data_IF_006582695617
#
_entry.id   IF_006582695617
#
_cell.length_a   1.000
_cell.length_b   1.000
_cell.length_c   1.000
_cell.angle_alpha   90.00
_cell.angle_beta   90.00
_cell.angle_gamma   90.00
#
_symmetry.space_group_name_H-M   'P 1'
#
loop_
_entity.id
_entity.type
_entity.pdbx_description
1 polymer ?
#
# COMPACT_ATOMS: atom_id res chain seq x y z
N UNK A 1 19.29 11.47 3.93
CA UNK A 1 18.08 10.56 3.98
C UNK A 1 18.66 9.61 4.38
N UNK A 2 18.76 9.01 5.59
CA UNK A 2 19.13 7.50 5.88
C UNK A 2 17.72 6.58 6.18
N UNK A 3 18.07 5.62 5.75
CA UNK A 3 16.40 4.59 5.88
C UNK A 3 16.71 3.62 6.36
N UNK A 4 15.62 3.00 7.80
CA UNK A 4 15.64 1.68 7.93
C UNK A 4 14.87 1.03 7.52
N UNK A 5 15.64 -0.23 6.80
CA UNK A 5 14.39 -1.11 5.97
C UNK A 5 13.92 -2.61 7.40
N UNK A 6 13.03 -2.80 6.67
CA UNK A 6 12.26 -4.07 7.47
C UNK A 6 11.45 -4.75 6.67
N UNK A 7 11.37 -6.20 6.41
CA UNK A 7 10.92 -7.03 5.77
C UNK A 7 10.29 -8.47 6.54
N UNK A 8 8.99 -8.61 6.11
CA UNK A 8 8.03 -9.73 6.94
C UNK A 8 7.59 -10.22 5.37
N UNK A 9 7.15 -11.39 6.04
CA UNK A 9 6.47 -12.68 4.80
C UNK A 9 5.12 -11.71 4.69
N UNK A 10 4.23 -11.89 3.63
CA UNK A 10 3.27 -11.63 3.10
C UNK A 10 2.05 -12.40 3.96
N UNK A 11 1.23 -12.24 4.63
CA UNK A 11 0.47 -13.35 4.86
C UNK A 11 -0.27 -14.13 4.08
N UNK A 12 0.07 -15.42 4.35
CA UNK A 12 -0.59 -16.66 3.74
C UNK A 12 -1.41 -17.73 4.15
N UNK A 13 -2.25 -16.81 5.35
CA UNK A 13 -3.51 -17.81 5.40
C UNK A 13 -4.40 -16.61 6.54
N UNK A 14 -5.21 -16.06 5.81
CA UNK A 14 -6.73 -15.75 6.54
C UNK A 14 -6.63 -15.86 8.16
N UNK A 15 -7.10 -15.17 8.82
CA UNK A 15 -7.56 -15.40 10.49
C UNK A 15 -8.91 -15.13 9.61
N UNK A 16 -9.91 -16.00 10.64
CA UNK A 16 -11.40 -16.17 10.19
C UNK A 16 -12.23 -14.76 10.92
N UNK A 17 -12.47 -13.69 10.09
CA UNK A 17 -12.76 -12.57 10.58
C UNK A 17 -14.39 -12.59 10.10
N UNK A 18 -15.56 -12.57 11.06
CA UNK A 18 -16.28 -13.21 10.69
C UNK A 18 -17.43 -12.02 9.93
N UNK A 19 -16.53 -10.58 9.25
CA UNK A 19 -17.65 -9.86 8.40
C UNK A 19 -16.97 -10.25 6.92
N UNK A 20 -15.79 -10.93 6.74
CA UNK A 20 -15.23 -11.50 5.46
C UNK A 20 -16.32 -12.33 4.70
N UNK A 21 -17.14 -12.02 3.78
CA UNK A 21 -17.56 -13.29 3.12
C UNK A 21 -17.23 -13.81 1.78
N UNK A 22 -15.84 -13.50 1.68
CA UNK A 22 -15.34 -14.29 0.44
C UNK A 22 -13.84 -14.54 1.12
N UNK A 23 -13.33 -15.47 0.20
CA UNK A 23 -11.68 -15.63 0.58
C UNK A 23 -10.96 -14.72 -0.13
N UNK A 24 -11.61 -13.72 -0.47
CA UNK A 24 -9.92 -12.51 -1.38
C UNK A 24 -11.01 -11.73 -0.34
N UNK A 25 -11.80 -11.40 0.63
CA UNK A 25 -11.87 -10.33 0.71
C UNK A 25 -11.24 -10.33 2.38
N UNK A 26 -11.10 -12.01 2.89
CA UNK A 26 -10.80 -12.55 4.09
C UNK A 26 -8.88 -11.69 3.56
N UNK A 27 -8.10 -12.43 2.66
CA UNK A 27 -7.26 -11.80 2.48
C UNK A 27 -6.85 -10.19 2.56
N UNK A 28 -7.90 -9.69 1.86
CA UNK A 28 -7.57 -8.19 1.95
C UNK A 28 -7.54 -7.42 3.44
N UNK A 29 -8.37 -7.88 3.87
CA UNK A 29 -8.41 -8.02 5.40
C UNK A 29 -7.48 -7.82 6.47
N UNK A 30 -6.60 -9.55 5.92
CA UNK A 30 -5.41 -9.56 6.42
C UNK A 30 -4.34 -9.09 6.28
N UNK A 31 -4.03 -8.19 5.16
CA UNK A 31 -3.18 -7.81 4.48
C UNK A 31 -3.49 -6.17 5.09
N UNK A 32 -5.06 -5.51 4.94
CA UNK A 32 -4.58 -4.11 5.45
C UNK A 32 -4.44 -4.32 7.26
N UNK A 33 -4.75 -5.06 7.27
CA UNK A 33 -4.39 -5.09 9.14
C UNK A 33 -2.69 -5.23 9.12
N UNK A 34 -2.01 -5.63 8.55
CA UNK A 34 -0.52 -6.29 8.39
C UNK A 34 -0.23 -4.87 7.91
N UNK A 35 -0.38 -3.99 7.41
CA UNK A 35 0.12 -2.82 6.45
C UNK A 35 -0.21 -1.95 7.82
N UNK A 36 -1.77 -1.69 8.20
CA UNK A 36 -1.44 -0.68 9.27
C UNK A 36 -0.85 -1.34 10.53
N UNK A 37 -0.31 -2.06 10.89
CA UNK A 37 0.18 -2.77 12.32
C UNK A 37 1.82 -1.87 12.13
N UNK A 38 2.23 -1.97 10.57
CA UNK A 38 3.64 -1.52 10.24
C UNK A 38 3.77 0.18 10.19
N UNK A 39 2.46 0.59 9.62
CA UNK A 39 2.32 1.81 9.26
C UNK A 39 2.39 2.95 11.02
N UNK A 40 1.40 1.92 12.28
CA UNK A 40 1.66 2.18 13.16
C UNK A 40 2.57 2.28 14.17
N UNK A 41 4.03 1.58 14.00
CA UNK A 41 4.92 1.46 14.39
C UNK A 41 5.96 2.29 13.81
N UNK A 42 5.30 3.39 12.53
CA UNK A 42 6.16 4.17 11.91
C UNK A 42 6.75 3.93 11.09
N UNK A 43 6.43 3.13 9.69
CA UNK A 43 7.19 2.23 8.81
C UNK A 43 6.25 2.68 7.49
N UNK A 44 6.91 2.76 6.11
CA UNK A 44 5.99 3.70 4.93
C UNK A 44 5.66 1.79 4.27
N UNK A 45 4.86 1.65 3.31
CA UNK A 45 5.14 0.62 2.95
C UNK A 45 5.65 1.07 1.45
N UNK A 46 6.59 0.03 0.79
CA UNK A 46 7.11 0.36 -0.02
C UNK A 46 6.67 -0.73 -1.62
N UNK A 47 6.63 -2.05 -1.09
CA UNK A 47 6.11 -2.72 -2.25
C UNK A 47 6.37 -4.27 -1.60
N UNK A 48 5.59 -5.11 -2.36
CA UNK A 48 5.41 -6.53 -2.08
C UNK A 48 6.50 -7.00 -3.52
N UNK A 49 7.26 -8.03 -3.04
CA UNK A 49 8.51 -9.00 -3.88
C UNK A 49 8.03 -10.49 -3.36
N UNK A 50 8.74 -10.86 -4.47
CA UNK A 50 8.53 -12.71 -4.55
C UNK A 50 10.45 -12.84 -4.94
N UNK A 51 10.54 -13.73 -4.15
CA UNK A 51 11.92 -13.95 -3.82
C UNK A 51 12.48 -15.35 -3.97
N UNK A 52 13.42 -16.42 -4.11
CA UNK A 52 13.20 -17.52 -4.23
C UNK A 52 14.70 -17.71 -2.96
N UNK A 53 14.45 -18.77 -2.24
CA UNK A 53 15.35 -19.38 -1.14
C UNK A 53 15.71 -20.42 -1.11
N UNK A 54 16.95 -20.96 -1.11
CA UNK A 54 16.97 -22.20 -1.20
C UNK A 54 16.86 -23.20 -0.27
N UNK A 55 16.32 -23.54 0.69
CA UNK A 55 15.76 -24.52 1.53
C UNK A 55 16.07 -26.53 1.25
N UNK A 56 16.49 -26.80 2.56
CA UNK A 56 16.42 -28.29 2.92
C UNK A 56 15.35 -28.91 2.29
N UNK A 57 15.49 -29.63 1.26
CA UNK A 57 14.28 -30.81 1.35
C UNK A 57 14.78 -32.15 1.05
N UNK A 58 14.24 -32.83 1.86
CA UNK A 58 14.49 -34.12 2.76
C UNK A 58 15.87 -34.62 2.68
N UNK A 59 16.46 -35.76 2.50
CA UNK A 59 17.86 -36.08 3.47
C UNK A 59 18.85 -35.46 2.41
N UNK A 60 18.77 -35.34 1.92
CA UNK A 60 20.26 -34.55 0.64
C UNK A 60 19.76 -33.35 -0.38
N UNK A 61 18.33 -33.41 -0.22
CA UNK A 61 17.94 -32.27 -1.45
C UNK A 61 18.39 -31.07 -1.35
N UNK A 62 17.86 -30.12 -1.84
CA UNK A 62 17.68 -28.40 -1.71
C UNK A 62 16.73 -28.37 -2.84
N UNK A 63 16.04 -27.60 -2.80
CA UNK A 63 14.75 -26.45 -3.09
C UNK A 63 14.76 -25.34 -3.32
N UNK A 64 14.58 -24.51 -4.45
CA UNK A 64 13.61 -23.67 -4.10
C UNK A 64 12.57 -23.10 -3.84
N UNK A 65 12.48 -22.57 -3.03
CA UNK A 65 11.09 -22.32 -2.42
C UNK A 65 10.72 -20.51 -3.08
N UNK A 66 9.81 -19.80 -3.43
CA UNK A 66 9.65 -18.84 -3.42
C UNK A 66 8.26 -18.13 -2.61
N UNK A 67 9.21 -17.11 -1.64
CA UNK A 67 8.48 -16.42 -0.61
C UNK A 67 8.55 -15.12 -0.92
N UNK A 68 6.75 -14.55 -0.58
CA UNK A 68 6.29 -13.45 -1.46
C UNK A 68 6.40 -12.73 0.08
N UNK A 69 7.04 -11.57 -0.10
CA UNK A 69 7.22 -10.51 1.26
C UNK A 69 7.07 -9.34 0.69
N UNK A 70 6.97 -8.55 2.22
CA UNK A 70 6.23 -6.98 2.28
C UNK A 70 8.16 -6.38 2.40
N UNK A 71 8.06 -5.48 1.71
CA UNK A 71 9.00 -4.31 2.57
C UNK A 71 8.90 -2.93 2.82
N UNK A 72 9.32 -2.71 3.39
CA UNK A 72 8.85 -1.10 4.34
C UNK A 72 10.02 -0.75 4.66
N UNK A 73 9.68 0.59 4.86
CA UNK A 73 11.12 1.93 4.97
C UNK A 73 10.76 2.51 6.22
N UNK A 74 11.32 3.15 7.24
CA UNK A 74 11.29 4.25 7.87
C UNK A 74 12.70 5.51 7.86
N UNK A 75 12.05 6.67 7.91
CA UNK A 75 13.27 7.64 8.44
C UNK A 75 13.87 7.54 9.47
N UNK A 76 15.72 7.21 9.74
CA UNK A 76 16.38 7.55 10.51
C UNK A 76 16.60 8.74 11.47
N UNK A 77 15.97 9.15 12.69
CA UNK A 77 15.74 10.10 13.46
C UNK A 77 16.54 11.10 13.07
N UNK A 78 17.93 11.17 12.74
CA UNK A 78 18.67 11.53 12.40
C UNK A 78 18.85 12.67 11.00
N UNK A 79 17.45 12.56 10.22
CA UNK A 79 17.51 13.18 9.18
C UNK A 79 16.09 13.84 9.38
N UNK A 80 16.27 15.87 10.16
CA UNK A 80 15.12 16.72 10.37
C UNK A 80 14.61 16.67 8.92
N UNK A 81 14.60 16.07 8.13
CA UNK A 81 13.57 16.62 6.92
C UNK A 81 12.06 15.71 6.41
N UNK A 82 12.30 14.78 7.11
CA UNK A 82 11.37 13.45 6.76
C UNK A 82 9.63 13.82 7.63
N UNK A 83 9.66 14.77 8.07
CA UNK A 83 8.09 15.41 7.90
C UNK A 83 7.62 16.09 7.06
N UNK A 84 6.67 14.79 6.04
CA UNK A 84 5.58 15.17 5.39
C UNK A 84 5.85 14.68 4.11
N UNK A 85 5.54 13.41 4.16
CA UNK A 85 5.16 13.00 2.79
C UNK A 85 3.57 13.83 2.38
N UNK A 86 4.00 14.32 0.87
CA UNK A 86 2.90 15.37 0.34
C UNK A 86 1.53 14.26 0.11
N UNK A 87 0.65 14.59 0.98
CA UNK A 87 -0.74 13.72 0.54
C UNK A 87 -0.94 14.76 -0.55
N UNK A 88 -1.04 14.49 -1.68
CA UNK A 88 -1.81 15.00 -2.46
C UNK A 88 -3.28 16.17 -2.35
N UNK A 89 -2.90 17.35 -2.26
CA UNK A 89 -3.74 18.26 -1.71
C UNK A 89 -4.68 18.14 -2.87
N UNK A 90 -6.12 17.23 -2.79
CA UNK A 90 -7.01 17.50 -3.69
C UNK A 90 -7.39 19.21 -3.67
N UNK A 91 -6.90 19.67 -4.57
CA UNK A 91 -7.45 21.24 -4.90
C UNK A 91 -8.96 21.30 -4.94
N UNK A 92 -10.16 21.65 -4.17
CA UNK A 92 -11.47 21.48 -4.45
C UNK A 92 -11.01 23.26 -5.50
N UNK A 93 -11.04 22.32 -6.87
CA UNK A 93 -11.85 23.11 -7.83
C UNK A 93 -13.01 24.15 -7.63
N UNK A 94 -13.09 24.93 -6.67
CA UNK A 94 -14.73 25.43 -6.66
C UNK A 94 -14.54 26.90 -7.73
N UNK A 95 -15.08 26.69 -8.80
CA UNK A 95 -15.01 28.13 -9.56
C UNK A 95 -15.76 28.30 -10.44
N UNK A 96 -17.11 29.23 -10.46
CA UNK A 96 -18.33 29.10 -11.52
C UNK A 96 -18.03 29.64 -12.45
N UNK A 97 -17.97 28.63 -13.79
CA UNK A 97 -18.36 29.16 -15.05
C UNK A 97 -19.69 29.21 -15.62
N UNK A 98 -20.52 30.67 -15.48
CA UNK A 98 -21.72 31.30 -15.36
C UNK A 98 -21.91 30.91 -16.96
N UNK A 99 -23.20 30.38 -16.90
CA UNK A 99 -23.90 30.44 -18.32
C UNK A 99 -23.98 31.75 -18.83
N UNK A 100 -23.33 31.99 -20.27
CA UNK A 100 -23.79 32.93 -20.97
C UNK A 100 -25.24 31.99 -22.04
N UNK A 101 -26.64 32.86 -22.09
CA UNK A 101 -27.59 32.61 -22.53
C UNK A 101 -27.04 33.70 -23.92
N UNK A 102 -27.48 32.43 -25.11
CA UNK A 102 -27.70 33.43 -26.46
C UNK A 102 -28.71 33.98 -26.65
N UNK A 103 -28.71 35.26 -26.56
CA UNK A 103 -29.80 36.20 -27.28
C UNK A 103 -29.23 37.14 -28.71
N UNK A 104 -30.69 35.97 -29.86
CA UNK A 104 -30.00 36.41 -31.37
C UNK A 104 -31.42 35.62 -31.86
N UNK A 105 -32.30 36.63 -31.57
CA UNK A 105 -33.07 37.43 -32.91
C UNK A 105 -33.98 36.62 -34.00
N UNK A 106 -35.40 37.05 -34.04
CA UNK A 106 -35.85 37.08 -35.01
C UNK A 106 -36.23 38.31 -35.73
N UNK A 107 -35.81 38.33 -36.94
CA UNK A 107 -36.94 39.36 -37.75
C UNK A 107 -37.44 38.32 -39.04
N UNK A 108 -38.93 38.94 -39.39
CA UNK A 108 -39.75 38.62 -40.39
C UNK A 108 -40.09 37.58 -41.12
#
# INVERSE_FOLDING_TARGET
>A
MRFEYSVIPAPTRTEKAREAKTPTDRFALSLTAELNRMAAEGWEYLRADVLPSEERSGLTGRATVYHNVLVFRRPQAADPEVKRLPQPEATPETGPIATPAPTGAAPA
#
